data_IF_772303820689
#
_entry.id   IF_772303820689
#
_cell.length_a   1.000
_cell.length_b   1.000
_cell.length_c   1.000
_cell.angle_alpha   90.00
_cell.angle_beta   90.00
_cell.angle_gamma   90.00
#
_symmetry.space_group_name_H-M   'P 1'
#
loop_
_entity.id
_entity.type
_entity.pdbx_description
1 polymer ?
#
# COMPACT_ATOMS: atom_id res chain seq x y z
N UNK A 1 8.93 -4.20 -11.37
CA UNK A 1 7.75 -4.15 -10.30
C UNK A 1 6.55 -3.71 -10.52
N UNK A 2 5.43 -4.19 -11.04
CA UNK A 2 4.39 -3.85 -11.44
C UNK A 2 3.10 -3.88 -10.39
N UNK A 3 2.15 -2.86 -10.26
CA UNK A 3 0.61 -3.17 -10.03
C UNK A 3 -0.04 -3.01 -10.34
N UNK A 4 -1.92 -3.10 -9.80
CA UNK A 4 -3.12 -2.09 -10.18
C UNK A 4 -3.09 -1.32 -9.41
N UNK A 5 -3.80 -0.54 -10.08
CA UNK A 5 -4.65 0.94 -9.27
C UNK A 5 -5.98 0.63 -9.85
N UNK A 6 -6.95 0.68 -8.80
CA UNK A 6 -8.61 0.28 -8.56
C UNK A 6 -9.37 1.54 -8.06
N UNK A 7 -10.29 2.37 -8.86
CA UNK A 7 -11.26 2.88 -8.26
C UNK A 7 -12.34 2.49 -7.90
N UNK A 8 -13.38 2.19 -6.87
CA UNK A 8 -14.57 1.93 -6.84
C UNK A 8 -14.63 0.02 -7.58
N UNK A 9 -14.10 -0.17 -7.36
CA UNK A 9 -13.56 -1.84 -7.94
C UNK A 9 -13.43 -1.50 -9.04
N UNK A 10 -13.18 -0.74 -10.49
CA UNK A 10 -13.05 -0.58 -11.61
C UNK A 10 -11.35 -0.28 -12.03
N UNK A 11 -10.62 -0.94 -12.75
CA UNK A 11 -9.38 -1.42 -12.88
C UNK A 11 -9.16 0.35 -13.47
N UNK A 12 -8.27 1.49 -13.18
CA UNK A 12 -7.87 2.55 -13.74
C UNK A 12 -6.51 2.54 -14.31
N UNK A 13 -5.90 1.90 -14.15
CA UNK A 13 -4.24 2.16 -14.31
C UNK A 13 -3.23 0.84 -13.94
N UNK A 14 -2.77 0.23 -14.70
CA UNK A 14 -1.15 -0.46 -14.39
C UNK A 14 -0.50 0.10 -14.23
N UNK A 15 0.42 0.16 -12.88
CA UNK A 15 1.31 0.96 -12.68
C UNK A 15 2.66 -0.20 -12.64
N UNK A 16 3.75 0.77 -13.42
CA UNK A 16 4.37 0.12 -13.69
C UNK A 16 5.93 0.58 -13.10
N UNK A 17 6.80 0.20 -12.41
CA UNK A 17 7.63 0.44 -11.51
C UNK A 17 7.06 2.23 -10.54
N UNK A 18 5.97 2.03 -9.29
CA UNK A 18 6.21 3.55 -9.29
C UNK A 18 6.57 3.80 -8.26
N UNK A 19 7.25 2.65 -7.37
CA UNK A 19 8.22 2.53 -6.22
C UNK A 19 9.59 1.70 -6.72
N UNK A 20 10.79 2.20 -6.16
CA UNK A 20 11.96 1.32 -6.42
C UNK A 20 12.14 0.74 -4.96
N UNK A 21 12.65 -0.53 -5.30
CA UNK A 21 12.97 -1.42 -4.02
C UNK A 21 13.96 -1.81 -4.59
N UNK A 22 15.44 -1.93 -4.06
CA UNK A 22 16.37 -2.14 -4.00
C UNK A 22 17.52 -3.72 -3.32
N UNK A 23 16.58 -4.31 -2.65
CA UNK A 23 16.59 -5.19 -1.57
C UNK A 23 16.02 -6.82 -2.13
N UNK A 24 16.79 -7.59 -2.31
CA UNK A 24 16.13 -9.27 -2.18
C UNK A 24 15.12 -9.20 -1.36
N UNK A 25 15.49 -8.72 0.24
CA UNK A 25 14.26 -9.28 1.00
C UNK A 25 13.42 -7.71 1.35
N UNK A 26 12.69 -7.40 1.64
CA UNK A 26 12.23 -6.18 2.15
C UNK A 26 10.94 -6.15 3.07
N UNK A 27 11.16 -5.03 4.43
CA UNK A 27 9.78 -5.35 5.22
C UNK A 27 8.65 -4.62 4.65
N UNK A 28 7.48 -5.04 5.03
CA UNK A 28 6.05 -5.00 4.90
C UNK A 28 5.87 -3.12 4.94
N UNK A 29 7.19 -2.80 6.00
CA UNK A 29 7.06 -1.46 6.52
C UNK A 29 7.59 -0.26 5.22
N UNK A 30 8.92 -0.66 4.76
CA UNK A 30 9.54 -0.48 3.65
C UNK A 30 8.48 -0.30 2.29
N UNK A 31 7.67 -0.70 1.83
CA UNK A 31 7.00 -1.00 0.96
C UNK A 31 5.75 -0.45 0.82
N UNK A 32 4.86 -0.12 2.10
CA UNK A 32 3.92 0.30 2.54
C UNK A 32 4.15 1.73 2.48
N UNK A 33 5.40 2.27 3.16
CA UNK A 33 5.77 3.48 3.32
C UNK A 33 6.08 4.12 1.88
N UNK A 34 6.81 3.29 0.92
CA UNK A 34 6.79 3.53 -0.19
C UNK A 34 5.76 4.08 -1.36
N UNK A 35 5.05 2.76 -1.32
CA UNK A 35 3.47 3.11 -1.88
C UNK A 35 2.58 4.23 -1.49
N UNK A 36 1.99 4.32 -0.34
CA UNK A 36 1.65 5.97 0.60
C UNK A 36 2.42 7.29 0.00
N UNK A 37 3.83 7.38 0.26
CA UNK A 37 4.39 8.49 -0.42
C UNK A 37 4.09 8.32 -1.98
N UNK A 38 4.29 7.60 -2.53
CA UNK A 38 3.62 7.55 -4.14
C UNK A 38 2.14 7.90 -4.16
N UNK A 39 1.60 7.29 -3.89
CA UNK A 39 -0.31 7.80 -3.65
C UNK A 39 -0.76 9.32 -2.98
N UNK A 40 0.24 9.44 -2.22
CA UNK A 40 0.43 10.87 -1.49
C UNK A 40 0.39 12.05 -2.70
N UNK A 41 1.77 11.81 -3.17
CA UNK A 41 2.33 12.52 -4.20
C UNK A 41 1.37 12.63 -5.54
N UNK A 42 0.97 11.26 -5.61
CA UNK A 42 0.21 11.14 -7.22
C UNK A 42 -1.43 11.55 -7.78
N UNK A 43 -1.87 11.16 -6.19
CA UNK A 43 -3.24 11.27 -6.16
C UNK A 43 -3.73 11.72 -4.94
N UNK A 44 -2.92 12.33 -3.74
CA UNK A 44 -3.32 13.11 -2.48
C UNK A 44 -4.41 12.59 -1.65
N UNK A 45 -4.06 11.41 -1.50
CA UNK A 45 -4.82 10.59 -0.41
C UNK A 45 -5.43 10.88 0.60
N UNK A 46 -4.60 11.47 0.75
CA UNK A 46 -4.71 11.92 2.62
C UNK A 46 -4.63 13.48 3.03
N UNK A 47 -5.37 14.26 1.68
CA UNK A 47 -5.49 15.36 1.54
C UNK A 47 -7.08 15.47 2.00
N UNK A 48 -7.62 16.56 3.06
CA UNK A 48 -9.47 16.56 3.48
C UNK A 48 -10.10 16.75 2.04
N UNK A 49 -9.70 17.63 1.34
CA UNK A 49 -10.32 17.64 -0.23
C UNK A 49 -10.53 16.64 -1.25
N UNK A 50 -9.63 14.99 -0.33
CA UNK A 50 -9.35 13.95 -1.50
C UNK A 50 -10.72 12.99 -1.50
N UNK A 51 -11.38 12.81 -2.64
CA UNK A 51 -12.52 11.83 -2.68
C UNK A 51 -12.68 10.33 -2.06
N UNK A 52 -11.67 10.14 -1.69
CA UNK A 52 -11.09 8.81 -1.12
C UNK A 52 -11.20 8.70 0.18
N UNK A 53 -12.14 7.79 0.45
CA UNK A 53 -12.59 7.50 2.28
C UNK A 53 -12.20 6.22 3.11
N UNK A 54 -11.66 5.47 1.67
CA UNK A 54 -11.09 4.14 2.17
C UNK A 54 -9.92 3.72 1.25
N UNK A 55 -9.30 2.93 1.77
CA UNK A 55 -8.29 2.19 0.90
C UNK A 55 -7.69 0.87 1.08
N UNK A 56 -6.75 0.20 -0.01
CA UNK A 56 -6.12 -0.99 0.55
C UNK A 56 -5.00 -1.22 -0.29
N UNK A 57 -3.67 -1.37 0.29
CA UNK A 57 -3.05 -1.78 -0.16
C UNK A 57 -2.70 -3.48 0.09
N UNK A 58 -2.97 -4.44 -1.41
CA UNK A 58 -3.08 -5.74 -1.49
C UNK A 58 -1.70 -6.31 -1.69
N UNK A 59 -1.21 -7.02 -1.21
CA UNK A 59 0.79 -7.68 -1.56
C UNK A 59 0.73 -8.87 -1.74
N UNK A 60 0.94 -9.09 -3.85
CA UNK A 60 0.18 -10.47 -4.19
C UNK A 60 1.77 -11.81 -4.10
N UNK A 61 1.89 -12.69 -3.86
CA UNK A 61 3.55 -13.68 -3.69
C UNK A 61 2.79 -14.90 -4.05
N UNK A 62 3.70 -15.52 -5.34
CA UNK A 62 3.52 -16.75 -5.84
C UNK A 62 2.77 -17.79 -4.92
N UNK A 63 3.20 -18.13 -3.53
CA UNK A 63 2.99 -19.15 -2.67
C UNK A 63 2.73 -18.99 -1.35
N UNK A 64 2.33 -17.69 -1.00
CA UNK A 64 1.76 -16.78 0.52
C UNK A 64 0.25 -16.11 0.59
N UNK A 65 -0.12 -16.28 1.37
CA UNK A 65 -1.78 -15.58 1.99
C UNK A 65 -1.11 -14.07 1.64
N UNK A 66 -2.13 -13.33 1.03
CA UNK A 66 -2.06 -12.24 0.27
C UNK A 66 -1.66 -11.46 1.64
N UNK A 67 -0.96 -9.98 1.55
CA UNK A 67 -0.82 -9.12 2.72
C UNK A 67 -1.52 -7.96 2.50
N UNK A 68 -2.55 -8.08 3.20
CA UNK A 68 -3.72 -6.85 3.32
C UNK A 68 -3.64 -5.84 4.00
N UNK A 69 -3.02 -4.63 3.78
CA UNK A 69 -2.97 -3.10 4.42
C UNK A 69 -4.03 -2.21 4.15
N UNK A 70 -4.30 -1.92 5.06
CA UNK A 70 -5.34 -0.78 5.47
C UNK A 70 -4.55 0.56 5.33
N UNK A 71 -5.30 1.62 4.30
CA UNK A 71 -4.23 2.56 4.20
C UNK A 71 -4.78 4.18 4.87
N UNK A 72 -6.36 3.89 5.35
CA UNK A 72 -6.86 5.14 6.48
C UNK A 72 -6.85 4.22 7.67
N UNK A 73 -6.18 3.68 8.17
CA UNK A 73 -5.92 2.66 9.66
C UNK A 73 -5.72 3.40 10.70
N UNK A 74 -5.24 5.08 10.31
CA UNK A 74 -5.59 6.15 11.44
C UNK A 74 -6.79 6.55 12.06
N UNK A 75 -6.88 7.05 13.60
CA UNK A 75 -8.09 7.40 14.04
C UNK A 75 -7.72 8.89 14.70
N UNK A 76 -9.27 9.64 14.66
CA UNK A 76 -8.70 11.44 14.85
C UNK A 76 -7.39 11.55 15.57
N UNK A 77 -7.34 10.78 16.88
CA UNK A 77 -6.30 10.76 17.83
C UNK A 77 -4.82 10.18 17.88
N UNK A 78 -4.46 9.31 16.84
CA UNK A 78 -3.83 8.69 16.50
C UNK A 78 -2.81 9.01 16.33
N UNK A 79 -1.87 9.24 17.14
CA UNK A 79 0.03 9.07 17.29
C UNK A 79 0.69 8.36 15.86
N UNK A 80 1.80 9.48 16.07
CA UNK A 80 3.00 7.99 14.91
C UNK A 80 2.88 6.78 15.38
N UNK A 81 3.44 6.53 16.76
CA UNK A 81 3.41 5.69 17.52
C UNK A 81 2.27 4.17 17.39
N UNK A 82 1.19 5.43 17.43
CA UNK A 82 -0.36 3.90 17.40
C UNK A 82 -0.19 3.59 15.45
N UNK A 83 0.20 4.15 15.42
CA UNK A 83 -0.16 3.93 13.46
C UNK A 83 1.19 3.03 13.02
N UNK A 84 2.33 3.23 13.51
CA UNK A 84 3.76 2.66 13.17
C UNK A 84 3.81 1.13 14.26
N UNK A 85 2.65 1.22 15.36
CA UNK A 85 3.05 0.03 15.75
C UNK A 85 2.29 -1.49 15.39
N UNK A 86 2.06 -1.37 14.44
CA UNK A 86 1.34 -2.69 13.17
C UNK A 86 2.72 -2.94 12.69
N UNK A 87 3.88 -2.35 12.38
CA UNK A 87 5.36 -2.93 11.77
C UNK A 87 5.87 -3.35 13.18
N UNK A 88 5.63 -3.68 14.18
CA UNK A 88 6.40 -4.72 15.13
C UNK A 88 6.95 -5.67 14.70
N UNK A 89 5.72 -6.44 13.92
CA UNK A 89 5.73 -8.03 13.59
C UNK A 89 7.03 -8.34 12.57
N UNK A 90 7.84 -7.08 12.08
CA UNK A 90 8.62 -6.75 10.93
C UNK A 90 8.15 -8.01 10.04
N UNK A 91 7.24 -8.08 9.69
CA UNK A 91 6.91 -9.02 8.17
C UNK A 91 7.58 -8.18 6.54
N UNK A 92 8.09 -9.39 6.51
CA UNK A 92 9.21 -9.29 5.21
C UNK A 92 8.62 -10.01 3.99
N UNK A 93 9.06 -9.57 3.07
CA UNK A 93 8.62 -10.27 1.58
C UNK A 93 10.06 -10.62 0.67
N UNK A 94 9.99 -11.75 -0.20
CA UNK A 94 11.17 -11.88 -0.60
C UNK A 94 10.97 -11.41 -1.88
N UNK A 95 11.79 -11.02 -2.71
CA UNK A 95 10.88 -9.94 -3.93
C UNK A 95 11.11 -11.39 -5.22
N UNK A 96 12.02 -12.05 -5.05
CA UNK A 96 11.72 -13.61 -5.68
C UNK A 96 10.15 -13.88 -6.14
N UNK A 97 9.86 -14.36 -4.43
CA UNK A 97 8.06 -14.72 -4.12
C UNK A 97 7.14 -13.71 -4.80
N UNK A 98 7.34 -12.06 -4.75
CA UNK A 98 6.58 -11.26 -5.13
C UNK A 98 6.40 -11.55 -6.61
N UNK A 99 4.60 -11.23 -6.75
CA UNK A 99 4.23 -11.36 -8.18
C UNK A 99 3.94 -9.47 -8.26
N UNK A 100 3.06 -8.98 -7.75
CA UNK A 100 2.58 -7.93 -7.68
C UNK A 100 1.95 -7.28 -6.82
N UNK A 101 1.50 -5.96 -6.86
CA UNK A 101 0.54 -5.93 -5.56
C UNK A 101 -0.50 -4.80 -6.41
N UNK A 102 -2.03 -4.79 -5.76
CA UNK A 102 -3.12 -4.26 -5.79
C UNK A 102 -3.26 -2.65 -4.94
N UNK A 103 -4.06 -2.28 -5.30
CA UNK A 103 -4.24 -0.71 -4.84
C UNK A 103 -5.51 -0.62 -5.06
N UNK A 104 -6.19 -0.46 -4.03
CA UNK A 104 -8.08 0.08 -3.84
C UNK A 104 -8.26 1.20 -3.06
N UNK A 105 -8.55 2.05 -3.94
CA UNK A 105 -9.67 3.54 -3.29
C UNK A 105 -10.76 3.44 -3.42
N UNK A 106 -11.75 3.79 -2.70
CA UNK A 106 -13.03 3.73 -2.58
C UNK A 106 -13.83 5.55 -2.34
N UNK A 107 -14.65 6.06 -3.09
CA UNK A 107 -15.29 6.94 -2.87
C UNK A 107 -16.38 6.56 -1.91
N UNK A 108 -17.00 5.60 -1.60
CA UNK A 108 -18.48 5.37 -0.91
C UNK A 108 -17.71 4.35 -0.05
#
# INVERSE_FOLDING_TARGET
>A
MAGNFFIDGQQQKTLINPIKIDKDIVTIQEFDFKIRKFLMESKEIHLTKSPYIRGSLEIHSKNRKDEKINLYDAKPNSTRSDVLKKYKDNKTINMKDFSHFDIYLWTK
#
